data_IF_537964184364
#
_entry.id   IF_537964184364
#
_cell.length_a   1.000
_cell.length_b   1.000
_cell.length_c   1.000
_cell.angle_alpha   90.00
_cell.angle_beta   90.00
_cell.angle_gamma   90.00
#
_symmetry.space_group_name_H-M   'P 1'
#
loop_
_entity.id
_entity.type
_entity.pdbx_description
1 polymer ?
#
# COMPACT_ATOMS: atom_id res chain seq x y z
N UNK A 1 1.19 -0.95 -26.49
CA UNK A 1 2.11 -2.42 -27.27
C UNK A 1 2.08 -3.18 -27.66
N UNK A 2 0.93 -4.12 -27.26
CA UNK A 2 0.67 -5.45 -28.11
C UNK A 2 0.32 -5.02 -29.89
N UNK A 3 -0.31 -3.71 -30.24
CA UNK A 3 -0.77 -3.59 -31.63
C UNK A 3 0.73 -3.09 -32.15
N UNK A 4 1.67 -2.41 -32.02
CA UNK A 4 2.62 -2.20 -32.34
C UNK A 4 3.45 -3.42 -32.39
N UNK A 5 3.77 -4.22 -31.76
CA UNK A 5 4.44 -5.50 -31.99
C UNK A 5 3.80 -6.26 -32.73
N UNK A 6 2.44 -6.63 -32.99
CA UNK A 6 1.73 -7.32 -34.28
C UNK A 6 1.98 -6.04 -35.63
N UNK A 7 2.36 -5.37 -35.41
CA UNK A 7 2.14 -4.29 -36.58
C UNK A 7 3.66 -3.72 -37.06
N UNK A 8 4.51 -4.69 -36.47
CA UNK A 8 6.23 -4.32 -36.80
C UNK A 8 6.83 -4.01 -38.32
N UNK A 9 6.15 -5.08 -39.09
CA UNK A 9 6.96 -4.99 -40.13
C UNK A 9 6.48 -3.47 -41.17
N UNK A 10 4.80 -3.42 -41.01
CA UNK A 10 4.50 -2.51 -41.69
C UNK A 10 4.97 -0.97 -41.11
N UNK A 11 5.21 -1.02 -39.62
CA UNK A 11 5.80 0.27 -38.92
C UNK A 11 7.36 0.30 -39.72
N UNK A 12 8.27 -0.31 -39.71
CA UNK A 12 9.53 -0.58 -40.61
C UNK A 12 9.50 0.36 -41.78
N UNK A 13 8.33 -0.43 -42.66
CA UNK A 13 7.98 -0.60 -44.03
C UNK A 13 7.62 1.16 -44.32
N UNK A 14 7.34 1.97 -43.40
CA UNK A 14 6.49 2.93 -43.86
C UNK A 14 7.83 4.02 -43.11
N UNK A 15 8.60 4.04 -42.22
CA UNK A 15 9.42 4.48 -41.28
C UNK A 15 8.74 5.24 -40.17
N UNK A 16 7.58 4.68 -40.34
CA UNK A 16 6.95 5.14 -38.64
C UNK A 16 7.04 5.18 -37.29
N UNK A 17 8.57 4.76 -37.17
CA UNK A 17 9.01 4.47 -35.62
C UNK A 17 9.70 5.66 -35.15
N UNK A 18 9.55 6.48 -35.44
CA UNK A 18 9.52 7.79 -34.58
C UNK A 18 8.41 8.30 -34.19
N UNK A 19 7.45 8.07 -34.93
CA UNK A 19 5.99 8.22 -34.44
C UNK A 19 5.68 7.31 -33.45
N UNK A 20 5.57 6.11 -33.38
CA UNK A 20 5.17 5.48 -32.28
C UNK A 20 6.08 5.48 -31.14
N UNK A 21 7.23 5.43 -31.01
CA UNK A 21 8.27 5.85 -29.80
C UNK A 21 7.76 6.89 -29.57
N UNK A 22 7.78 8.15 -29.63
CA UNK A 22 7.00 9.25 -29.48
C UNK A 22 5.58 8.92 -28.76
N UNK A 23 4.54 8.45 -29.10
CA UNK A 23 3.28 8.18 -28.53
C UNK A 23 3.42 7.07 -27.38
N UNK A 24 4.09 6.31 -27.45
CA UNK A 24 4.38 5.48 -26.13
C UNK A 24 4.96 6.18 -25.13
N UNK A 25 6.30 6.93 -25.30
CA UNK A 25 7.26 7.73 -24.09
C UNK A 25 6.01 8.99 -23.67
N UNK A 26 5.16 9.61 -24.52
CA UNK A 26 3.67 10.47 -24.11
C UNK A 26 2.79 9.69 -23.17
N UNK A 27 2.54 8.59 -23.22
CA UNK A 27 1.74 7.86 -22.21
C UNK A 27 2.79 7.37 -21.29
N UNK A 28 3.69 6.64 -21.17
CA UNK A 28 4.81 6.44 -20.20
C UNK A 28 5.11 7.85 -19.30
N UNK A 29 5.12 9.13 -19.71
CA UNK A 29 5.17 9.96 -18.82
C UNK A 29 4.15 10.23 -17.66
N UNK A 30 3.04 10.16 -18.48
CA UNK A 30 1.70 10.14 -17.46
C UNK A 30 1.75 9.37 -16.64
N UNK A 31 1.99 7.94 -17.01
CA UNK A 31 2.27 6.83 -15.88
C UNK A 31 2.85 6.66 -15.39
N UNK A 32 4.05 7.44 -15.25
CA UNK A 32 5.28 7.86 -14.59
C UNK A 32 4.41 8.93 -13.47
N UNK A 33 4.49 10.23 -14.17
CA UNK A 33 3.33 10.76 -13.43
C UNK A 33 2.56 10.23 -12.20
N UNK A 34 1.57 9.28 -12.28
CA UNK A 34 0.37 8.97 -11.40
C UNK A 34 1.51 7.86 -10.56
N UNK A 35 2.39 6.84 -10.83
CA UNK A 35 3.15 6.04 -10.14
C UNK A 35 3.94 7.20 -9.10
N UNK A 36 4.24 8.35 -9.69
CA UNK A 36 4.69 9.28 -8.56
C UNK A 36 4.66 9.49 -7.55
N UNK A 37 3.44 10.14 -7.80
CA UNK A 37 2.26 10.73 -6.88
C UNK A 37 1.51 9.40 -5.64
N UNK A 38 1.80 7.92 -6.24
CA UNK A 38 1.12 7.08 -5.67
C UNK A 38 2.66 6.83 -4.51
N UNK A 39 3.89 6.37 -5.31
CA UNK A 39 4.82 6.54 -4.04
C UNK A 39 5.15 7.34 -3.03
N UNK A 40 4.46 8.58 -3.56
CA UNK A 40 4.58 9.50 -2.70
C UNK A 40 3.19 9.24 -1.46
N UNK A 41 2.30 8.73 -1.56
CA UNK A 41 1.23 8.45 -0.69
C UNK A 41 1.77 7.32 -0.17
N UNK A 42 2.19 6.28 -0.75
CA UNK A 42 2.87 5.14 -0.08
C UNK A 42 3.62 5.25 1.18
N UNK A 43 4.86 6.41 0.86
CA UNK A 43 5.89 6.48 2.03
C UNK A 43 4.86 7.70 2.74
N UNK A 44 3.89 7.86 2.56
CA UNK A 44 3.45 8.80 3.60
C UNK A 44 2.74 8.01 4.85
N UNK A 45 1.88 6.97 4.11
CA UNK A 45 0.92 5.96 4.73
C UNK A 45 2.40 5.20 5.65
N UNK A 46 3.49 4.96 5.01
CA UNK A 46 4.22 3.78 5.60
C UNK A 46 5.02 5.14 7.13
N UNK A 47 4.94 6.31 6.65
CA UNK A 47 5.75 7.25 7.81
C UNK A 47 4.70 7.47 8.74
N UNK A 48 3.44 7.37 8.55
CA UNK A 48 2.12 7.63 9.26
C UNK A 48 1.84 6.01 10.18
N UNK A 49 2.02 5.30 9.64
CA UNK A 49 2.09 4.09 10.55
C UNK A 49 3.10 3.68 11.61
N UNK A 50 4.31 4.33 11.29
CA UNK A 50 5.70 3.94 12.06
C UNK A 50 5.45 4.89 12.81
N UNK A 51 4.93 6.27 12.56
CA UNK A 51 4.46 7.28 13.84
C UNK A 51 3.34 6.43 14.65
N UNK A 52 2.48 6.32 14.34
CA UNK A 52 1.13 5.82 14.97
C UNK A 52 1.53 5.14 15.84
N UNK A 53 2.29 3.61 15.42
CA UNK A 53 2.81 2.69 16.55
C UNK A 53 4.06 3.34 17.65
N UNK A 54 4.48 4.71 17.23
CA UNK A 54 5.22 4.79 17.81
C UNK A 54 4.50 6.10 19.59
N UNK A 55 3.86 6.32 18.57
CA UNK A 55 3.56 7.25 19.61
C UNK A 55 1.90 7.16 20.09
N UNK A 56 1.12 5.65 20.00
CA UNK A 56 0.90 5.00 20.94
C UNK A 56 1.73 4.52 21.75
N UNK A 57 2.69 3.77 21.66
CA UNK A 57 3.20 3.42 22.80
C UNK A 57 3.64 4.25 23.66
N UNK A 58 4.02 5.43 23.44
CA UNK A 58 4.28 6.62 23.96
C UNK A 58 3.56 7.24 25.10
N UNK A 59 2.06 7.23 24.68
CA UNK A 59 0.72 7.54 25.41
C UNK A 59 0.56 6.45 25.94
N UNK A 60 0.72 4.83 26.02
CA UNK A 60 0.39 4.17 26.75
C UNK A 60 0.98 4.56 28.21
N UNK A 61 2.30 4.37 27.60
CA UNK A 61 3.49 4.07 28.55
C UNK A 61 3.21 5.36 29.32
N UNK A 62 3.19 7.01 29.35
CA UNK A 62 2.92 8.09 29.99
C UNK A 62 1.67 8.73 30.48
N UNK A 63 -0.05 7.86 30.34
CA UNK A 63 -0.89 7.65 30.94
C UNK A 63 -0.65 6.35 31.88
N UNK A 64 -0.30 5.38 31.76
CA UNK A 64 0.16 4.45 32.91
C UNK A 64 0.91 5.10 34.06
N UNK A 65 2.04 5.92 33.98
CA UNK A 65 2.62 6.29 35.06
C UNK A 65 1.67 7.72 35.76
N UNK A 66 1.24 8.61 34.76
CA UNK A 66 0.50 9.65 35.23
C UNK A 66 -1.02 8.92 36.16
N UNK A 67 -1.85 7.63 36.10
CA UNK A 67 -2.71 7.16 36.24
C UNK A 67 -2.35 7.11 38.23
N UNK A 68 -1.29 6.88 38.31
CA UNK A 68 -1.35 6.59 40.25
C UNK A 68 0.26 6.67 40.11
N UNK A 69 1.12 7.22 41.24
CA UNK A 69 2.06 7.30 41.54
C UNK A 69 2.86 6.19 42.29
N UNK A 70 2.09 5.21 42.50
CA UNK A 70 2.21 3.46 42.60
C UNK A 70 3.14 2.70 41.96
N UNK A 71 2.51 3.60 40.35
CA UNK A 71 2.76 2.30 39.10
C UNK A 71 4.50 2.81 38.88
N UNK A 72 5.45 1.57 39.43
CA UNK A 72 6.44 1.98 38.84
C UNK A 72 6.89 1.46 37.59
N UNK A 73 7.46 2.09 36.37
CA UNK A 73 8.03 1.34 35.30
C UNK A 73 8.79 0.04 35.59
N UNK A 74 8.43 -0.70 35.60
CA UNK A 74 9.81 -1.93 35.34
C UNK A 74 10.21 -2.33 33.77
N UNK A 75 11.09 -2.76 33.83
CA UNK A 75 11.10 -3.18 32.47
C UNK A 75 9.90 -4.19 31.97
N UNK A 76 10.02 -5.35 32.81
CA UNK A 76 8.91 -6.47 32.31
C UNK A 76 7.65 -6.11 32.04
N UNK A 77 6.49 -4.95 32.83
CA UNK A 77 5.45 -3.91 32.11
C UNK A 77 6.02 -3.89 30.86
N UNK A 78 7.21 -2.94 30.67
CA UNK A 78 7.49 -2.06 29.72
C UNK A 78 7.52 -3.01 28.41
N UNK A 79 8.39 -4.16 28.56
CA UNK A 79 8.44 -5.17 27.45
C UNK A 79 7.24 -6.01 27.05
N UNK A 80 6.26 -6.47 27.95
CA UNK A 80 5.21 -7.11 28.08
C UNK A 80 3.99 -5.93 27.52
N UNK A 81 4.23 -4.97 27.02
CA UNK A 81 3.44 -3.77 26.29
C UNK A 81 3.50 -3.49 25.35
N UNK A 82 4.96 -3.49 24.91
CA UNK A 82 5.37 -3.31 23.30
C UNK A 82 4.79 -4.99 22.61
N UNK A 83 5.26 -6.11 23.65
CA UNK A 83 4.82 -7.48 22.64
C UNK A 83 3.15 -7.68 22.44
N UNK A 84 2.47 -7.18 23.08
CA UNK A 84 1.01 -7.11 23.22
C UNK A 84 0.62 -5.68 22.00
N UNK A 85 1.35 -5.10 21.69
CA UNK A 85 1.13 -3.73 20.73
C UNK A 85 1.73 -4.82 19.53
N UNK A 86 2.38 -5.53 19.86
CA UNK A 86 3.19 -5.91 17.74
C UNK A 86 2.17 -6.92 17.58
N UNK A 87 1.54 -7.78 18.62
CA UNK A 87 0.29 -8.76 18.39
C UNK A 87 -0.67 -8.10 17.78
N UNK A 88 -1.31 -7.07 18.65
CA UNK A 88 -2.25 -6.30 17.86
C UNK A 88 -2.52 -5.60 16.85
N UNK A 89 -1.02 -4.89 16.71
CA UNK A 89 -0.47 -4.44 14.96
C UNK A 89 -0.44 -5.43 14.20
N UNK A 90 -0.29 -7.01 13.92
CA UNK A 90 -0.56 -7.83 12.69
C UNK A 90 -1.74 -7.91 12.97
N UNK A 91 -2.88 -8.06 13.61
CA UNK A 91 -4.09 -8.54 13.58
C UNK A 91 -4.83 -7.36 12.98
N UNK A 92 -4.60 -5.82 13.24
CA UNK A 92 -4.96 -4.83 12.41
C UNK A 92 -4.61 -4.48 10.96
N UNK A 93 -3.66 -5.03 10.80
CA UNK A 93 -2.62 -4.57 9.25
C UNK A 93 -3.47 -5.55 8.32
N UNK A 94 -4.03 -6.94 8.57
CA UNK A 94 -4.46 -8.02 8.09
C UNK A 94 -6.08 -7.93 7.45
N UNK A 95 -6.54 -7.06 8.93
CA UNK A 95 -8.29 -6.97 8.44
C UNK A 95 -8.85 -6.07 6.94
N UNK A 96 -7.82 -5.53 6.95
CA UNK A 96 -8.25 -4.34 5.98
C UNK A 96 -7.95 -5.12 4.08
N UNK A 97 -7.37 -5.91 4.37
CA UNK A 97 -6.44 -6.76 3.46
C UNK A 97 -7.70 -7.99 2.76
N UNK A 98 -7.73 -8.55 3.82
CA UNK A 98 -9.29 -9.31 3.70
C UNK A 98 -10.44 -8.68 3.57
N UNK A 99 -11.08 -7.73 4.23
CA UNK A 99 -12.33 -6.77 3.51
C UNK A 99 -11.99 -6.68 1.88
N UNK A 100 -10.48 -5.59 1.66
CA UNK A 100 -10.47 -5.90 0.07
C UNK A 100 -10.49 -6.82 -0.97
N UNK A 101 -9.89 -7.93 -0.27
CA UNK A 101 -10.16 -9.20 -1.10
C UNK A 101 -11.48 -10.14 -1.15
N UNK A 102 -11.64 -10.13 -0.34
CA UNK A 102 -13.74 -10.73 0.08
C UNK A 102 -14.29 -9.92 -1.35
N UNK A 103 -14.28 -8.48 -1.20
CA UNK A 103 -14.94 -7.58 -2.18
C UNK A 103 -14.32 -7.74 -3.77
N UNK A 104 -13.29 -7.80 -3.68
CA UNK A 104 -12.93 -8.21 -5.27
C UNK A 104 -13.66 -9.77 -5.80
N UNK A 105 -13.02 -10.27 -4.43
CA UNK A 105 -13.58 -12.17 -4.49
C UNK A 105 -15.14 -11.75 -5.58
N UNK A 106 -15.94 -11.35 -4.34
CA UNK A 106 -17.59 -11.63 -4.72
C UNK A 106 -17.49 -10.25 -6.29
N UNK A 107 -16.56 -10.00 -6.05
CA UNK A 107 -17.54 -8.91 -7.91
C UNK A 107 -16.68 -9.54 -8.85
N UNK A 108 -15.50 -10.66 -8.48
CA UNK A 108 -15.18 -11.77 -9.47
C UNK A 108 -16.18 -12.94 -9.73
N UNK A 109 -16.48 -13.19 -8.90
CA UNK A 109 -17.78 -14.39 -8.80
C UNK A 109 -19.24 -13.61 -9.38
N UNK A 110 -19.21 -12.55 -9.51
CA UNK A 110 -20.23 -12.13 -10.26
C UNK A 110 -20.11 -11.67 -11.71
N UNK A 111 -18.72 -11.79 -12.14
CA UNK A 111 -18.35 -11.49 -13.59
C UNK A 111 -18.21 -12.74 -14.49
N UNK A 112 -17.81 -14.02 -13.79
CA UNK A 112 -17.90 -15.18 -13.93
C UNK A 112 -19.55 -15.85 -14.05
N UNK A 113 -20.25 -15.30 -13.29
CA UNK A 113 -21.76 -15.98 -13.23
C UNK A 113 -22.43 -15.36 -14.47
N UNK A 114 -22.47 -13.77 -14.70
CA UNK A 114 -22.43 -12.98 -16.22
C UNK A 114 -21.81 -13.75 -17.48
N UNK A 115 -20.83 -14.07 -17.49
CA UNK A 115 -20.34 -14.73 -18.70
C UNK A 115 -21.01 -15.84 -19.20
N UNK A 116 -21.23 -16.86 -17.75
CA UNK A 116 -21.66 -18.17 -18.29
C UNK A 116 -23.23 -18.00 -18.55
#
# INVERSE_FOLDING_TARGET
INEALNGIKVIKLYGWEPMFIKKINDIRDKELHILFKYAILDGVESFAWLAAMFWMMYLMLVTFVLIDDSHNLDANTSFRAMNYIDVISLAVNIMPIIVKDWIKAANSVTRLTKFL
#
